data_IF_180700263184
#
_entry.id   IF_180700263184
#
_cell.length_a   1.000
_cell.length_b   1.000
_cell.length_c   1.000
_cell.angle_alpha   90.00
_cell.angle_beta   90.00
_cell.angle_gamma   90.00
#
_symmetry.space_group_name_H-M   'P 1'
#
loop_
_entity.id
_entity.type
_entity.pdbx_description
1 polymer ?
#
# COMPACT_ATOMS: atom_id res chain seq x y z
N UNK A 1 -8.11 -3.62 -1.77
CA UNK A 1 -7.25 -3.17 -0.74
C UNK A 1 -6.45 -1.35 -1.22
N UNK A 2 -6.49 -0.76 -0.57
CA UNK A 2 -5.52 0.45 -0.58
C UNK A 2 -5.48 0.60 0.75
N UNK A 3 -4.50 2.08 0.29
CA UNK A 3 -3.59 2.11 1.65
C UNK A 3 -3.87 3.39 1.28
N UNK A 4 -3.60 4.80 2.32
CA UNK A 4 -3.44 6.21 2.49
C UNK A 4 -2.84 7.00 3.82
N UNK A 5 -2.26 7.61 3.26
CA UNK A 5 -1.28 8.93 4.03
C UNK A 5 -2.31 9.07 4.83
N UNK A 6 -2.33 9.69 6.21
CA UNK A 6 -3.19 10.15 7.20
C UNK A 6 -2.64 11.11 7.60
N UNK A 7 -1.00 10.87 8.03
CA UNK A 7 -0.79 12.39 8.74
C UNK A 7 1.22 11.94 8.68
N UNK A 8 1.78 13.36 8.88
CA UNK A 8 3.23 13.24 8.64
C UNK A 8 3.70 14.11 9.61
N UNK A 9 4.61 12.94 10.37
CA UNK A 9 5.30 13.87 11.57
C UNK A 9 6.83 14.12 11.90
N UNK A 10 6.91 15.69 11.50
CA UNK A 10 8.46 15.85 11.80
C UNK A 10 8.94 15.24 12.79
N UNK A 11 11.13 15.02 13.04
CA UNK A 11 11.42 14.27 14.03
C UNK A 11 11.73 15.90 14.93
N UNK A 12 11.75 15.75 16.44
CA UNK A 12 12.75 16.71 16.96
C UNK A 12 13.61 17.44 16.39
N UNK A 13 14.00 18.36 16.39
CA UNK A 13 14.54 19.17 15.93
C UNK A 13 16.36 18.80 15.40
N UNK A 14 16.52 17.86 16.83
CA UNK A 14 17.77 17.37 16.50
C UNK A 14 18.26 15.98 15.98
N UNK A 15 17.19 15.45 15.65
CA UNK A 15 16.89 13.83 15.52
C UNK A 15 16.91 13.95 13.65
N UNK A 16 17.78 12.49 13.50
CA UNK A 16 18.33 11.96 11.91
C UNK A 16 16.47 12.00 11.25
N UNK A 17 17.00 12.76 9.94
CA UNK A 17 15.80 12.26 8.99
C UNK A 17 15.15 10.97 8.74
N UNK A 18 15.85 10.02 8.95
CA UNK A 18 15.04 8.48 9.34
C UNK A 18 14.26 8.17 10.56
N UNK A 19 13.88 9.12 11.11
CA UNK A 19 12.96 9.33 12.39
C UNK A 19 11.55 10.06 11.99
N UNK A 20 11.50 10.71 10.83
CA UNK A 20 10.03 11.18 10.17
C UNK A 20 9.10 9.93 10.21
N UNK A 21 8.11 10.45 10.69
CA UNK A 21 6.70 9.03 10.79
C UNK A 21 5.70 9.41 10.18
N UNK A 22 5.00 8.37 9.83
CA UNK A 22 3.93 8.91 8.68
C UNK A 22 2.78 7.89 9.43
N UNK A 23 2.10 8.30 9.57
CA UNK A 23 0.49 7.80 9.73
C UNK A 23 -0.27 7.28 8.44
N UNK A 24 -0.86 5.77 8.36
CA UNK A 24 -1.52 5.60 7.11
C UNK A 24 -2.57 4.88 7.99
N UNK A 25 -3.38 4.51 6.83
CA UNK A 25 -4.72 3.38 6.77
C UNK A 25 -4.47 2.33 5.64
N UNK A 26 -4.77 1.45 6.04
CA UNK A 26 -5.31 0.49 5.29
C UNK A 26 -6.93 0.12 5.24
N UNK A 27 -7.32 0.20 4.03
CA UNK A 27 -8.50 -0.47 3.71
C UNK A 27 -8.61 -1.54 2.71
N UNK A 28 -9.17 -2.67 3.16
CA UNK A 28 -9.05 -3.93 2.46
C UNK A 28 -10.33 -4.30 2.08
N UNK A 29 -11.43 -3.20 2.44
CA UNK A 29 -12.56 -3.84 2.29
C UNK A 29 -13.83 -4.15 2.51
N UNK A 30 -12.92 -5.40 3.39
CA UNK A 30 -13.85 -6.15 4.61
C UNK A 30 -13.98 -5.94 6.01
N UNK A 31 -12.86 -5.41 6.55
CA UNK A 31 -13.03 -5.30 7.85
C UNK A 31 -12.88 -3.17 8.27
N UNK A 32 -13.17 -3.34 9.09
CA UNK A 32 -12.64 -2.01 9.96
C UNK A 32 -11.12 -1.23 9.28
N UNK A 33 -11.35 0.04 8.73
CA UNK A 33 -9.88 0.17 8.35
C UNK A 33 -8.73 0.27 9.63
N UNK A 34 -7.54 -0.14 9.15
CA UNK A 34 -6.75 -0.37 10.28
C UNK A 34 -5.31 0.80 10.23
N UNK A 35 -5.44 1.45 11.29
CA UNK A 35 -4.09 2.66 11.35
C UNK A 35 -3.11 2.73 11.65
N UNK A 36 -2.36 2.61 11.45
CA UNK A 36 -0.85 2.36 11.40
C UNK A 36 0.35 3.22 11.37
N UNK A 37 1.15 3.24 12.04
CA UNK A 37 2.50 4.09 11.79
C UNK A 37 3.61 3.37 11.21
N UNK A 38 4.64 4.18 11.04
CA UNK A 38 5.48 3.69 10.51
C UNK A 38 6.76 4.68 10.05
N UNK A 39 7.86 4.72 10.39
CA UNK A 39 9.44 5.46 10.09
C UNK A 39 9.89 5.56 8.53
N UNK A 40 10.71 6.61 8.19
CA UNK A 40 11.17 6.49 7.16
C UNK A 40 12.65 5.13 6.81
N UNK A 41 13.09 5.30 8.14
CA UNK A 41 13.85 4.03 8.19
C UNK A 41 13.73 2.41 8.02
N UNK A 42 12.18 2.10 8.80
CA UNK A 42 11.80 1.53 8.58
C UNK A 42 11.08 0.85 6.96
N UNK A 43 10.49 2.03 6.29
CA UNK A 43 10.06 2.03 5.02
C UNK A 43 11.09 1.70 3.98
N UNK A 44 12.62 2.29 4.06
CA UNK A 44 13.57 1.97 3.20
C UNK A 44 13.83 0.42 3.35
N UNK A 45 14.17 -0.06 4.70
CA UNK A 45 14.51 -1.68 4.77
C UNK A 45 13.32 -2.26 3.97
N UNK A 46 11.66 -2.30 4.43
CA UNK A 46 10.44 -2.74 3.56
C UNK A 46 10.81 -2.77 2.24
N UNK A 47 11.23 -1.62 1.57
CA UNK A 47 11.16 -1.49 0.02
C UNK A 47 12.11 -2.26 -0.49
N UNK A 48 13.48 -2.22 0.33
CA UNK A 48 14.71 -3.00 -0.27
C UNK A 48 14.30 -3.79 -0.48
N UNK A 49 13.55 -4.62 -0.18
CA UNK A 49 13.07 -6.18 0.74
C UNK A 49 12.04 -6.81 0.07
N UNK A 50 11.10 -5.64 -0.71
CA UNK A 50 9.89 -6.11 -1.44
C UNK A 50 9.73 -5.99 -2.67
N UNK A 51 9.99 -6.58 -3.56
CA UNK A 51 9.92 -6.18 -5.19
C UNK A 51 8.35 -5.79 -6.20
N UNK A 52 7.58 -5.86 -5.35
CA UNK A 52 6.12 -6.53 -5.71
C UNK A 52 5.37 -5.73 -4.71
N UNK A 53 3.90 -4.92 -5.19
CA UNK A 53 4.05 -4.06 -4.35
C UNK A 53 2.25 -4.45 -4.37
N UNK A 54 0.81 -4.73 -3.66
CA UNK A 54 0.04 -4.68 -3.03
C UNK A 54 0.02 -2.97 -2.78
N UNK A 55 -1.41 -2.40 -2.50
CA UNK A 55 -1.14 -0.38 -1.96
C UNK A 55 -0.44 -0.12 -0.97
N UNK A 56 -0.01 -0.90 -0.21
CA UNK A 56 0.79 -0.70 1.33
C UNK A 56 2.63 -0.26 0.68
N UNK A 57 2.49 -1.38 -0.13
CA UNK A 57 4.42 -1.31 -1.05
C UNK A 57 4.55 0.14 -1.98
N UNK A 58 3.24 0.31 -2.39
CA UNK A 58 3.71 1.54 -3.23
C UNK A 58 3.49 2.54 -2.77
N UNK A 59 2.87 2.57 -1.54
CA UNK A 59 2.83 4.00 -0.40
C UNK A 59 4.01 3.66 -0.11
N UNK A 60 4.70 2.75 0.43
CA UNK A 60 5.84 3.28 1.11
C UNK A 60 6.96 2.97 -0.16
N UNK A 61 6.99 3.09 -1.40
CA UNK A 61 8.12 2.88 -2.13
C UNK A 61 8.06 4.69 -2.65
N UNK A 62 6.71 5.18 -2.20
CA UNK A 62 6.29 6.85 -2.20
C UNK A 62 7.19 7.67 -0.80
N UNK A 63 7.07 7.46 -0.37
CA UNK A 63 7.30 7.84 1.21
C UNK A 63 9.12 7.50 0.86
N UNK A 64 9.54 6.82 0.44
CA UNK A 64 11.26 6.46 -0.15
C UNK A 64 11.61 7.37 -0.94
N UNK A 65 10.80 7.58 -1.74
CA UNK A 65 11.04 8.64 -3.27
C UNK A 65 11.03 9.83 -2.65
N UNK A 66 10.56 10.14 -2.03
CA UNK A 66 9.93 11.71 -1.77
C UNK A 66 11.47 12.43 -0.90
N UNK A 67 11.21 13.68 -0.85
CA UNK A 67 12.63 14.31 -0.74
C UNK A 67 11.73 14.93 0.31
N UNK A 68 12.60 15.33 1.87
CA UNK A 68 11.98 15.87 3.18
C UNK A 68 10.57 17.10 2.89
N UNK A 69 11.27 17.62 1.67
CA UNK A 69 10.12 18.67 1.53
C UNK A 69 8.94 18.64 1.12
N UNK A 70 8.68 17.79 0.97
CA UNK A 70 7.79 16.92 0.04
C UNK A 70 6.72 15.91 0.96
N UNK A 71 7.39 15.59 1.92
CA UNK A 71 6.55 14.55 2.90
C UNK A 71 5.09 15.07 3.20
N UNK A 72 4.98 16.58 3.73
CA UNK A 72 3.44 16.98 3.67
C UNK A 72 2.80 16.63 2.53
N UNK A 73 2.82 16.62 1.30
CA UNK A 73 2.31 16.93 0.40
C UNK A 73 1.73 15.54 -0.13
N UNK A 74 2.83 14.12 0.56
CA UNK A 74 2.16 12.82 0.85
C UNK A 74 0.73 12.57 1.51
N UNK A 75 0.48 13.21 2.41
CA UNK A 75 -0.46 13.56 3.04
C UNK A 75 -2.03 13.47 2.35
N UNK A 76 -3.00 12.48 2.34
CA UNK A 76 -3.59 12.81 1.81
C UNK A 76 -3.91 11.45 0.72
N UNK A 77 -2.71 11.15 -0.38
CA UNK A 77 -2.41 10.55 -0.90
C UNK A 77 -2.80 9.05 -0.89
N UNK A 78 -4.38 8.44 -1.86
CA UNK A 78 -4.65 6.99 -1.60
C UNK A 78 -4.06 6.19 -2.62
N UNK A 79 -3.07 5.42 -2.45
CA UNK A 79 -2.63 4.04 -3.17
C UNK A 79 -3.21 2.95 -3.78
N UNK A 80 -4.06 2.55 -4.70
CA UNK A 80 -4.80 1.28 -4.75
C UNK A 80 -3.74 0.18 -4.98
N UNK A 81 -4.24 -0.92 -4.72
CA UNK A 81 -4.01 -2.14 -5.19
C UNK A 81 -4.07 -2.55 -6.55
N UNK A 82 -3.20 -3.35 -6.92
CA UNK A 82 -2.98 -3.67 -8.81
C UNK A 82 -3.66 -4.99 -8.69
N UNK A 83 -4.00 -5.45 -8.04
CA UNK A 83 -5.08 -6.70 -8.53
C UNK A 83 -6.24 -6.57 -9.06
N UNK A 84 -6.18 -6.40 -10.58
CA UNK A 84 -7.21 -6.50 -11.06
C UNK A 84 -8.19 -7.47 -10.39
N UNK A 85 -9.21 -7.21 -9.66
CA UNK A 85 -10.57 -7.65 -10.07
C UNK A 85 -10.59 -8.64 -11.51
N UNK A 86 -10.43 -9.41 -11.83
CA UNK A 86 -10.67 -10.12 -12.98
C UNK A 86 -12.17 -10.34 -12.67
N UNK A 87 -13.01 -9.39 -13.10
CA UNK A 87 -14.24 -9.44 -14.12
C UNK A 87 -14.49 -9.97 -14.80
N UNK A 88 -13.70 -11.48 -14.52
CA UNK A 88 -13.90 -12.63 -15.93
C UNK A 88 -14.71 -13.74 -14.95
N UNK A 89 -15.86 -13.27 -14.56
CA UNK A 89 -17.16 -14.38 -14.39
C UNK A 89 -16.99 -16.03 -15.09
N UNK A 90 -16.25 -16.58 -14.90
CA UNK A 90 -15.95 -17.55 -16.13
C UNK A 90 -15.70 -19.22 -14.94
N UNK A 91 -16.65 -19.72 -14.26
CA UNK A 91 -17.06 -20.38 -13.83
C UNK A 91 -17.45 -21.75 -15.56
N UNK A 92 -16.82 -21.71 -16.37
CA UNK A 92 -16.75 -23.05 -17.31
C UNK A 92 -16.82 -24.24 -16.67
N UNK A 93 -17.60 -24.79 -16.24
CA UNK A 93 -18.22 -25.90 -15.74
C UNK A 93 -17.82 -26.67 -17.42
N UNK A 94 -16.93 -28.02 -17.19
CA UNK A 94 -16.52 -28.36 -18.58
C UNK A 94 -17.90 -29.79 -18.13
N UNK A 95 -19.05 -28.99 -18.17
CA UNK A 95 -20.01 -30.16 -18.93
C UNK A 95 -19.65 -30.97 -20.14
N UNK A 96 -18.89 -31.95 -19.68
CA UNK A 96 -18.76 -33.13 -20.73
C UNK A 96 -19.86 -33.93 -20.71
N UNK A 97 -21.43 -33.17 -21.67
CA UNK A 97 -21.88 -33.92 -22.70
C UNK A 97 -21.50 -34.66 -24.01
N UNK A 98 -21.21 -35.65 -24.04
CA UNK A 98 -21.41 -36.47 -25.12
C UNK A 98 -21.97 -37.49 -25.39
N UNK A 99 -23.02 -37.67 -25.28
CA UNK A 99 -24.24 -38.76 -25.56
C UNK A 99 -23.17 -39.65 -26.47
N UNK A 100 -23.92 -40.92 -26.15
CA UNK A 100 -23.74 -42.35 -27.11
C UNK A 100 -23.59 -42.29 -29.14
N UNK A 101 -22.63 -42.31 -29.31
CA UNK A 101 -22.85 -43.30 -30.78
C UNK A 101 -22.17 -44.17 -30.63
#
# INVERSE_FOLDING_TARGET
MKATIIAHESPPSDASVEVHRFQFLLDDGTVAPLAETISLCTARVIVENLKDGNAFIKMLQAIVKAQPAEYDALVGQVFPDHYPISSDGGYRATRREHSNR
#
